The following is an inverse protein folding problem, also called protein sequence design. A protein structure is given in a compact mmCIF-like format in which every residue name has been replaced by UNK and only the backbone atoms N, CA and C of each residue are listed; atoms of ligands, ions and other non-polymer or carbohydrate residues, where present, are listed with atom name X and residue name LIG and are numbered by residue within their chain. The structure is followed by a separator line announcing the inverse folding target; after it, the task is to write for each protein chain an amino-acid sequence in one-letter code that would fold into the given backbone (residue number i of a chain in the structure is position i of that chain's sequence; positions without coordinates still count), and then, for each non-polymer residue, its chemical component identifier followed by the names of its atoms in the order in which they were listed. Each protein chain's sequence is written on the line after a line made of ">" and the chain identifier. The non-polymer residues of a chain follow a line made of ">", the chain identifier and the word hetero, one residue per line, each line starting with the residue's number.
data_IF_965394923325
#
_entry.id   IF_965394923325
#
_cell.length_a   1.000
_cell.length_b   1.000
_cell.length_c   1.000
_cell.angle_alpha   90.00
_cell.angle_beta   90.00
_cell.angle_gamma   90.00
#
_symmetry.space_group_name_H-M   'P 1'
#
loop_
_entity.id
_entity.type
_entity.pdbx_description
1 polymer ?
#
# COMPACT_ATOMS: atom_id res chain seq x y z
N UNK A 1 -2.71 9.03 2.23
CA UNK A 1 -3.63 7.78 2.65
C UNK A 1 -2.74 6.90 2.77
N UNK A 2 -2.51 5.83 3.89
CA UNK A 2 -2.09 4.63 3.81
C UNK A 2 -1.80 3.52 3.03
N UNK A 3 -1.07 3.36 2.22
CA UNK A 3 -1.38 2.12 1.40
C UNK A 3 -0.48 0.93 1.39
N UNK A 4 -0.81 0.08 0.33
CA UNK A 4 0.19 -1.08 -0.60
C UNK A 4 0.23 -0.63 -1.82
N UNK A 5 1.48 -0.62 -2.73
CA UNK A 5 1.98 -1.03 -3.98
C UNK A 5 1.57 -2.20 -4.32
N UNK A 6 1.50 -2.90 -3.86
CA UNK A 6 1.21 -4.19 -4.58
C UNK A 6 2.25 -5.01 -4.70
N UNK A 7 3.87 -4.76 -4.52
CA UNK A 7 4.90 -5.26 -4.75
C UNK A 7 5.51 -6.07 -3.55
N UNK A 8 6.97 -6.82 -3.55
CA UNK A 8 7.14 -7.51 -2.77
C UNK A 8 7.93 -6.18 -1.45
N UNK A 9 9.00 -5.62 -2.44
CA UNK A 9 9.81 -4.47 -1.99
C UNK A 9 10.05 -3.53 -2.38
N UNK A 10 9.01 -2.95 -2.34
CA UNK A 10 9.05 -1.00 -2.50
C UNK A 10 11.05 -0.63 -2.09
N UNK A 11 11.22 0.11 -2.86
CA UNK A 11 12.24 0.73 -3.16
C UNK A 11 12.46 2.41 -2.87
N UNK A 12 12.62 3.70 -2.51
CA UNK A 12 12.72 4.96 -2.72
C UNK A 12 14.44 5.20 -2.95
N UNK A 13 14.75 5.95 -3.75
CA UNK A 13 16.19 6.40 -3.57
C UNK A 13 15.73 8.14 -3.86
N UNK A 14 15.91 8.50 -2.76
CA UNK A 14 15.86 10.16 -2.61
C UNK A 14 16.64 10.98 -2.68
N UNK A 15 16.39 12.03 -4.24
CA UNK A 15 16.93 12.89 -4.63
C UNK A 15 17.33 14.60 -4.23
N UNK A 16 15.81 14.50 -4.09
CA UNK A 16 15.82 15.68 -3.15
C UNK A 16 14.39 15.45 -2.02
N UNK A 17 14.58 16.66 -1.37
CA UNK A 17 13.81 16.57 0.12
C UNK A 17 12.77 18.03 -0.46
N UNK A 18 11.59 17.50 0.61
CA UNK A 18 10.62 18.50 0.34
C UNK A 18 10.89 19.15 1.85
N UNK A 19 10.84 20.95 0.98
CA UNK A 19 11.24 21.96 2.70
C UNK A 19 10.43 22.01 3.80
N UNK A 20 9.07 21.67 3.33
CA UNK A 20 8.16 21.53 4.59
C UNK A 20 7.35 20.17 4.63
N UNK A 21 7.53 18.83 5.63
CA UNK A 21 6.65 17.62 5.69
C UNK A 21 7.20 16.99 4.19
N UNK A 22 6.15 16.24 4.41
CA UNK A 22 6.24 15.36 2.66
C UNK A 22 7.44 14.12 3.21
N UNK A 23 7.52 13.81 4.38
CA UNK A 23 8.51 12.60 4.87
C UNK A 23 7.61 11.36 4.34
N UNK A 24 8.23 9.98 4.61
CA UNK A 24 7.77 8.98 4.30
C UNK A 24 7.49 8.18 5.33
N UNK A 25 6.33 7.64 5.99
CA UNK A 25 5.64 7.38 6.90
C UNK A 25 5.30 5.95 6.65
N UNK A 26 5.88 5.10 7.58
CA UNK A 26 4.88 3.28 7.97
C UNK A 26 4.79 2.83 8.45
N UNK A 27 3.55 1.77 8.95
CA UNK A 27 3.10 1.44 9.51
C UNK A 27 2.78 -0.44 8.92
N UNK A 28 2.85 -0.31 10.65
CA UNK A 28 2.75 -2.22 10.50
C UNK A 28 1.40 -2.64 10.10
N UNK A 29 1.09 -3.64 9.27
CA UNK A 29 0.00 -4.43 8.65
C UNK A 29 -1.01 -5.12 9.64
N UNK A 30 0.87 -5.87 10.34
CA UNK A 30 -0.12 -7.14 11.21
C UNK A 30 -0.49 -6.49 12.70
N UNK A 31 0.00 -5.00 13.21
CA UNK A 31 -0.40 -4.56 13.82
C UNK A 31 -1.57 -4.08 13.60
N UNK A 32 -1.85 -3.77 12.71
CA UNK A 32 -3.24 -2.54 12.13
C UNK A 32 -4.67 -3.98 12.04
N UNK A 33 -3.87 -5.60 11.38
CA UNK A 33 -4.77 -6.41 11.45
C UNK A 33 -4.99 -7.22 12.96
N UNK A 34 -3.96 -7.10 13.94
CA UNK A 34 -3.88 -7.53 15.41
C UNK A 34 -5.40 -6.97 16.07
N UNK A 35 -4.92 -5.56 15.81
CA UNK A 35 -5.92 -4.31 16.48
C UNK A 35 -7.22 -4.37 16.11
N UNK A 36 -7.35 -4.93 14.84
CA UNK A 36 -8.50 -4.96 14.20
C UNK A 36 -9.34 -6.40 14.55
N UNK A 37 -8.45 -7.28 14.68
CA UNK A 37 -8.62 -8.93 15.63
C UNK A 37 -9.68 -8.91 16.60
N UNK A 38 -8.86 -8.01 17.56
CA UNK A 38 -8.87 -7.79 18.82
C UNK A 38 -10.32 -6.75 19.13
N UNK A 39 -10.73 -5.84 18.17
CA UNK A 39 -11.33 -4.80 18.85
C UNK A 39 -12.78 -4.78 17.99
N UNK A 40 -12.68 -5.00 16.70
CA UNK A 40 -13.84 -4.76 15.64
C UNK A 40 -13.17 -5.93 14.20
N UNK A 41 -13.43 -7.34 14.57
CA UNK A 41 -13.86 -8.04 13.69
C UNK A 41 -14.51 -8.09 12.30
N UNK A 42 -15.62 -7.62 12.95
CA UNK A 42 -16.10 -7.31 11.85
C UNK A 42 -16.02 -6.95 10.68
N UNK A 43 -14.73 -5.77 10.93
CA UNK A 43 -14.02 -4.84 9.76
C UNK A 43 -13.18 -6.24 8.99
N UNK A 44 -12.54 -7.18 9.42
CA UNK A 44 -11.98 -8.37 8.79
C UNK A 44 -12.63 -8.90 7.68
N UNK A 45 -13.93 -9.38 8.13
CA UNK A 45 -14.87 -9.33 7.58
C UNK A 45 -15.37 -9.15 6.48
N UNK A 46 -15.40 -7.65 6.73
CA UNK A 46 -15.88 -6.93 4.81
C UNK A 46 -14.61 -6.83 4.28
N UNK A 47 -13.25 -6.54 4.69
CA UNK A 47 -12.12 -6.80 4.26
C UNK A 47 -11.97 -8.09 3.41
N UNK A 48 -12.48 -9.02 3.89
CA UNK A 48 -12.08 -9.93 3.13
C UNK A 48 -12.83 -10.65 1.94
N UNK A 49 -14.38 -9.20 1.96
CA UNK A 49 -15.00 -9.24 0.80
C UNK A 49 -14.49 -7.99 -0.39
N UNK A 50 -15.34 -8.79 -1.81
CA UNK A 50 -15.19 -8.39 -2.84
C UNK A 50 -14.76 -6.77 -3.00
N UNK A 51 -13.84 -5.58 -2.98
CA UNK A 51 -14.58 -3.89 -3.32
C UNK A 51 -14.63 -3.92 -4.73
N UNK A 52 -15.40 -2.52 -5.10
CA UNK A 52 -15.22 -1.84 -6.48
C UNK A 52 -13.56 -1.27 -6.26
N UNK A 53 -13.44 -1.00 -7.52
CA UNK A 53 -13.72 -0.99 -8.88
C UNK A 53 -13.45 -2.46 -9.51
N UNK A 54 -12.53 -3.01 -9.28
CA UNK A 54 -12.00 -4.56 -9.43
C UNK A 54 -12.34 -5.63 -9.03
N UNK A 55 -13.30 -5.66 -8.00
CA UNK A 55 -13.69 -6.99 -6.76
C UNK A 55 -12.65 -7.19 -6.17
N UNK A 56 -11.58 -6.44 -5.84
CA UNK A 56 -10.15 -7.19 -5.11
C UNK A 56 -10.87 -6.78 -3.83
N UNK A 57 -10.24 -8.04 -2.81
CA UNK A 57 -10.12 -8.40 -1.88
C UNK A 57 -9.34 -7.82 -1.07
N UNK A 58 -9.12 -6.55 -0.41
CA UNK A 58 -7.96 -6.15 0.94
C UNK A 58 -7.52 -6.76 1.49
N UNK A 59 -8.38 -7.80 2.29
CA UNK A 59 -7.65 -9.24 3.14
C UNK A 59 -8.01 -10.45 2.24
N UNK A 60 -6.83 -11.02 2.36
CA UNK A 60 -6.84 -12.73 1.61
C UNK A 60 -6.38 -13.70 2.52
N UNK A 61 -6.44 -14.70 2.78
CA UNK A 61 -6.02 -15.82 3.22
C UNK A 61 -4.73 -16.39 1.90
N UNK A 62 -3.54 -16.85 2.44
CA UNK A 62 -2.72 -17.28 1.89
C UNK A 62 -2.52 -18.52 2.15
N UNK A 63 -3.29 -19.46 0.81
CA UNK A 63 -3.49 -21.19 1.65
C UNK A 63 -1.62 -21.82 1.19
N UNK A 64 -1.25 -22.79 2.01
CA UNK A 64 -0.28 -22.77 1.52
C UNK A 64 1.29 -21.88 1.97
N UNK A 65 1.46 -20.65 2.45
CA UNK A 65 2.21 -20.29 2.65
C UNK A 65 2.59 -20.75 4.35
N UNK A 66 4.20 -20.80 4.31
CA UNK A 66 5.08 -20.86 5.59
C UNK A 66 5.74 -19.88 6.12
N UNK A 67 5.51 -18.51 5.89
CA UNK A 67 5.46 -16.90 6.33
C UNK A 67 4.27 -16.65 6.59
N UNK A 68 3.45 -16.20 5.79
CA UNK A 68 2.28 -15.18 6.05
C UNK A 68 1.14 -16.13 6.10
N UNK A 69 -0.51 -16.02 7.10
CA UNK A 69 -1.50 -16.93 7.24
C UNK A 69 -2.56 -15.95 6.25
N UNK A 70 -2.34 -14.72 6.00
CA UNK A 70 -3.13 -13.60 5.15
C UNK A 70 -2.44 -12.13 4.56
N UNK A 71 -2.72 -12.18 3.08
CA UNK A 71 -2.05 -10.95 2.85
C UNK A 71 -2.71 -9.39 3.11
N UNK A 72 -2.42 -9.13 3.17
CA UNK A 72 -3.36 -7.78 3.26
C UNK A 72 -2.84 -6.08 2.47
N UNK A 73 -3.77 -6.09 1.12
CA UNK A 73 -3.07 -4.70 0.56
C UNK A 73 -3.96 -3.67 0.08
N UNK A 74 -3.55 -3.07 0.88
CA UNK A 74 -5.13 -1.76 0.78
C UNK A 74 -4.54 -0.96 -0.21
N UNK A 75 -5.69 -0.14 -0.74
CA UNK A 75 -5.49 1.42 -1.23
C UNK A 75 -7.21 1.74 -1.06
N UNK A 76 -6.92 3.17 -0.56
CA UNK A 76 -7.97 3.50 -0.33
C UNK A 76 -8.53 4.41 -1.79
N UNK A 77 -7.84 4.97 -2.84
CA UNK A 77 -7.51 5.56 -3.45
C UNK A 77 -8.67 5.18 -4.81
N UNK A 78 -8.54 3.54 -5.18
CA UNK A 78 -9.43 3.05 -6.25
C UNK A 78 -10.93 3.19 -5.85
N UNK A 79 -11.03 2.77 -4.67
CA UNK A 79 -12.26 2.39 -3.50
C UNK A 79 -13.37 4.14 -3.75
N UNK A 80 -12.40 5.00 -2.93
CA UNK A 80 -13.13 6.27 -2.48
C UNK A 80 -12.99 7.68 -3.29
N UNK A 81 -12.10 7.61 -4.43
CA UNK A 81 -11.30 8.81 -4.99
C UNK A 81 -10.64 10.03 -4.25
N UNK A 82 -10.04 9.09 -3.06
CA UNK A 82 -9.07 10.06 -2.08
C UNK A 82 -8.17 11.08 -2.28
N UNK A 83 -8.42 12.36 -2.81
CA UNK A 83 -7.52 13.32 -2.99
C UNK A 83 -7.30 13.19 -4.76
N UNK A 84 -8.45 12.45 -5.45
CA UNK A 84 -9.09 12.66 -7.14
C UNK A 84 -10.13 12.52 -7.59
N UNK A 85 -10.88 12.67 -8.62
CA UNK A 85 -12.26 12.36 -8.86
C UNK A 85 -12.41 10.81 -9.09
N UNK A 86 -13.47 10.39 -8.85
CA UNK A 86 -13.66 8.77 -8.35
C UNK A 86 -14.98 8.85 -9.73
N UNK A 87 -14.12 8.34 -11.07
CA UNK A 87 -15.09 7.70 -11.78
C UNK A 87 -16.62 7.27 -11.54
N UNK A 88 -17.46 8.18 -12.20
CA UNK A 88 -19.03 7.99 -12.00
C UNK A 88 -19.59 6.47 -12.82
N UNK A 89 -18.74 5.94 -13.19
CA UNK A 89 -19.08 4.04 -13.67
C UNK A 89 -18.83 3.56 -12.76
N UNK A 90 -17.92 3.80 -11.55
CA UNK A 90 -17.51 2.87 -10.76
C UNK A 90 -18.87 2.80 -9.47
N UNK A 91 -19.20 1.26 -9.34
CA UNK A 91 -20.31 1.22 -8.17
C UNK A 91 -19.78 1.71 -6.85
N UNK A 92 -20.32 2.62 -5.85
CA UNK A 92 -20.19 3.03 -4.88
C UNK A 92 -19.52 1.96 -3.74
N UNK A 93 -18.80 2.32 -3.13
CA UNK A 93 -18.67 1.15 -1.88
C UNK A 93 -19.61 1.37 -0.85
N UNK A 94 -19.85 0.14 -0.26
CA UNK A 94 -20.99 0.02 0.71
C UNK A 94 -20.58 1.29 2.15
N UNK A 95 -21.11 1.16 2.75
CA UNK A 95 -20.93 2.25 4.56
C UNK A 95 -20.21 1.66 4.83
N UNK A 96 -20.39 -0.40 5.11
CA UNK A 96 -19.45 -1.28 5.93
C UNK A 96 -17.75 -0.78 5.39
N UNK A 97 -17.47 -0.96 3.90
CA UNK A 97 -16.38 -0.34 3.16
C UNK A 97 -15.69 0.55 3.53
N UNK A 98 -16.62 1.68 3.83
CA UNK A 98 -16.28 3.20 3.53
C UNK A 98 -15.66 2.83 5.29
N UNK A 99 -16.26 2.49 6.35
CA UNK A 99 -16.14 2.28 7.98
C UNK A 99 -14.62 1.27 8.02
N UNK A 100 -14.83 0.13 7.26
CA UNK A 100 -13.13 -0.07 6.96
C UNK A 100 -11.94 0.54 6.22
N UNK A 101 -12.31 1.28 5.64
CA UNK A 101 -10.99 2.07 4.87
C UNK A 101 -11.14 2.71 6.21
N UNK A 102 -11.90 3.59 6.83
CA UNK A 102 -11.07 4.88 7.89
C UNK A 102 -11.02 3.91 9.37
N UNK A 103 -11.67 2.58 9.63
CA UNK A 103 -10.75 2.17 10.71
C UNK A 103 -9.33 1.63 10.35
N UNK A 104 -8.51 0.89 8.91
CA UNK A 104 -7.45 0.92 8.70
C UNK A 104 -6.31 2.20 8.92
N UNK A 105 -7.14 3.59 8.08
CA UNK A 105 -6.50 4.67 7.64
C UNK A 105 -6.29 5.09 9.37
N UNK A 106 -7.19 4.87 10.51
CA UNK A 106 -7.06 5.31 11.67
C UNK A 106 -5.60 4.89 12.65
N UNK A 107 -5.91 3.11 12.74
CA UNK A 107 -5.18 2.16 13.30
C UNK A 107 -4.07 3.00 12.78
N UNK A 108 -3.42 2.47 11.14
CA UNK A 108 -2.31 2.66 10.57
C UNK A 108 -1.73 4.23 11.08
N UNK A 109 -2.23 5.19 10.54
CA UNK A 109 -1.98 6.78 11.27
C UNK A 109 -1.51 6.66 12.58
N UNK A 110 -1.98 6.32 13.95
CA UNK A 110 -1.89 6.07 15.21
C UNK A 110 -0.68 5.51 15.33
N UNK A 111 -0.26 4.22 14.69
CA UNK A 111 0.91 3.60 14.86
C UNK A 111 2.08 4.05 13.98
N UNK A 112 1.95 4.86 13.26
CA UNK A 112 2.99 5.34 12.15
C UNK A 112 4.49 5.98 12.65
N UNK A 113 5.37 4.99 12.14
CA UNK A 113 6.32 5.73 12.39
C UNK A 113 7.33 7.04 11.01
N UNK A 114 7.23 7.80 11.45
CA UNK A 114 7.85 8.77 10.39
C UNK A 114 9.81 8.41 9.88
N UNK A 115 9.99 8.20 9.25
CA UNK A 115 11.25 8.11 8.96
C UNK A 115 12.46 9.22 8.68
N UNK A 116 13.56 9.14 8.84
CA UNK A 116 14.34 10.69 9.22
C UNK A 116 15.35 10.72 8.09
N UNK A 117 14.66 10.16 6.87
CA UNK A 117 15.45 10.13 5.43
C UNK A 117 15.88 11.81 5.01
N UNK A 118 16.89 11.30 4.28
CA UNK A 118 17.74 12.67 3.74
C UNK A 118 18.24 12.40 2.01
N UNK A 119 18.35 13.14 1.84
CA UNK A 119 18.70 13.04 -0.12
C UNK A 119 20.28 11.98 -0.14
N UNK A 120 20.30 11.37 -1.21
CA UNK A 120 20.87 10.57 -1.09
C UNK A 120 20.67 9.08 -0.42
N UNK A 121 19.81 8.60 0.56
CA UNK A 121 19.43 7.71 1.19
C UNK A 121 18.66 6.94 0.01
N UNK A 122 18.74 5.61 0.71
CA UNK A 122 17.71 4.20 -0.32
C UNK A 122 16.96 3.58 1.05
N UNK A 123 15.70 3.69 0.44
CA UNK A 123 14.60 2.83 1.75
C UNK A 123 14.50 1.42 0.85
N UNK A 124 14.57 0.51 1.57
CA UNK A 124 13.99 -0.77 0.61
C UNK A 124 13.10 -1.33 2.00
N UNK A 125 11.68 -1.33 1.37
CA UNK A 125 10.74 -1.57 2.50
C UNK A 125 9.42 -2.72 2.01
N UNK A 126 9.78 -4.04 2.72
CA UNK A 126 8.67 -4.92 2.16
C UNK A 126 6.82 -4.52 2.38
N UNK A 127 6.51 -3.74 1.39
CA UNK A 127 5.50 -3.44 0.84
C UNK A 127 4.70 -4.92 1.26
N UNK A 128 4.74 -5.77 1.45
CA UNK A 128 3.75 -6.92 1.95
C UNK A 128 3.45 -6.95 3.39
N UNK A 129 4.46 -6.71 4.40
CA UNK A 129 4.25 -6.03 5.51
C UNK A 129 3.98 -4.66 5.89
N UNK A 130 3.98 -3.46 5.48
CA UNK A 130 4.36 -2.42 5.99
C UNK A 130 3.05 -1.56 4.83
N UNK A 131 2.30 -1.10 5.62
CA UNK A 131 1.38 0.10 4.55
C UNK A 131 2.81 1.52 4.78
N UNK A 132 2.34 2.22 3.87
CA UNK A 132 3.35 3.12 3.51
C UNK A 132 2.26 4.74 3.33
N UNK A 133 2.49 5.96 3.80
CA UNK A 133 2.20 7.24 2.85
C UNK A 133 3.14 8.39 2.85
N UNK A 134 2.99 9.22 2.69
CA UNK A 134 3.37 10.81 2.60
C UNK A 134 2.37 11.43 3.38
N UNK A 135 3.51 12.16 4.40
CA UNK A 135 2.40 13.62 5.25
C UNK A 135 2.41 14.34 4.39
N UNK A 136 1.56 15.41 5.02
CA UNK A 136 1.27 16.74 4.29
C UNK A 136 2.30 17.51 4.05
N UNK A 137 2.45 18.44 2.86
CA UNK A 137 3.14 19.33 2.82
C UNK A 137 2.98 20.39 2.02
N UNK A 138 4.10 21.77 1.85
CA UNK A 138 3.57 22.58 1.46
C UNK A 138 4.58 22.85 0.35
N UNK A 139 4.72 22.73 -0.71
CA UNK A 139 5.72 23.25 -2.18
C UNK A 139 5.77 24.41 -2.03
N UNK A 140 5.15 25.80 -1.26
CA UNK A 140 5.57 27.06 -0.90
C UNK A 140 5.74 27.73 -2.01
N UNK A 141 5.30 27.42 -3.26
CA UNK A 141 5.74 28.61 -4.35
C UNK A 141 7.29 28.39 -4.98
N UNK A 142 8.00 27.50 -4.30
CA UNK A 142 9.34 27.20 -4.66
C UNK A 142 9.81 25.80 -5.77
N UNK A 143 10.50 25.88 -6.17
CA UNK A 143 10.99 25.15 -7.90
C UNK A 143 11.55 24.03 -6.61
N UNK A 144 11.84 24.21 -6.16
CA UNK A 144 12.75 22.41 -5.05
C UNK A 144 11.18 21.76 -4.83
N UNK A 145 10.93 20.65 -5.17
CA UNK A 145 9.77 19.19 -5.06
C UNK A 145 10.84 18.11 -4.48
N UNK A 146 9.88 18.18 -3.12
CA UNK A 146 10.90 16.51 -3.48
C UNK A 146 10.97 15.74 -4.53
N UNK A 147 12.03 14.95 -4.93
CA UNK A 147 12.07 14.23 -5.93
C UNK A 147 12.67 12.80 -5.86
N UNK A 148 12.20 11.40 -6.17
CA UNK A 148 12.35 10.37 -6.06
C UNK A 148 12.41 9.03 -7.30
N UNK A 149 13.30 8.03 -7.03
CA UNK A 149 13.12 7.42 -7.96
C UNK A 149 12.71 6.09 -7.30
N UNK A 150 11.30 5.85 -7.55
CA UNK A 150 10.39 4.25 -7.06
C UNK A 150 10.61 3.12 -8.00
N UNK A 151 11.24 2.28 -7.51
CA UNK A 151 11.82 0.86 -7.93
C UNK A 151 10.87 -0.19 -6.97
N UNK A 152 10.60 -1.47 -7.96
CA UNK A 152 10.20 -2.58 -7.36
C UNK A 152 10.70 -4.07 -7.44
N UNK A 153 11.62 -4.66 -6.30
CA UNK A 153 12.65 -5.61 -6.35
C UNK A 153 11.05 -6.93 -6.19
N UNK A 154 11.86 -8.03 -6.67
CA UNK A 154 11.24 -9.02 -6.03
C UNK A 154 12.56 -9.88 -5.80
N UNK A 155 12.35 -10.72 -4.80
CA UNK A 155 13.28 -12.49 -4.30
C UNK A 155 12.51 -13.01 -4.57
N UNK A 156 13.10 -13.37 -5.93
CA UNK A 156 12.17 -15.59 -5.72
C UNK A 156 12.46 -16.21 -4.68
N UNK A 157 13.63 -16.07 -4.24
CA UNK A 157 13.77 -17.07 -2.80
C UNK A 157 13.42 -16.77 -1.81
N UNK A 158 13.05 -15.45 -1.33
CA UNK A 158 12.50 -15.33 0.33
C UNK A 158 11.33 -14.74 -0.28
N UNK A 159 10.81 -14.35 -1.60
CA UNK A 159 9.34 -13.74 -1.73
C UNK A 159 8.24 -15.10 -1.00
N UNK A 160 7.56 -14.17 -0.40
CA UNK A 160 6.00 -15.04 -0.35
C UNK A 160 5.40 -15.20 -1.00
N UNK A 161 4.30 -16.22 -0.25
CA UNK A 161 3.12 -16.21 -1.55
C UNK A 161 2.67 -15.76 -1.45
N UNK A 162 1.88 -15.58 -2.65
CA UNK A 162 0.45 -14.93 -3.38
C UNK A 162 -0.44 -15.89 -3.40
N UNK A 163 -1.73 -15.36 -3.13
CA UNK A 163 -3.41 -16.06 -3.67
C UNK A 163 -2.99 -16.09 -4.97
N UNK A 164 -3.66 -17.05 -5.67
CA UNK A 164 -3.90 -16.99 -7.17
C UNK A 164 -4.47 -16.12 -8.02
N UNK A 165 -5.35 -15.78 -7.25
CA UNK A 165 -6.86 -14.18 -7.73
C UNK A 165 -5.86 -13.19 -7.91
N UNK A 166 -4.22 -13.27 -7.63
CA UNK A 166 -3.75 -12.16 -7.79
C UNK A 166 -2.18 -11.52 -8.79
N UNK A 167 -1.99 -13.10 -8.98
CA UNK A 167 -0.92 -13.57 -9.42
C UNK A 167 -0.85 -13.20 -11.03
N UNK A 168 -2.12 -12.17 -11.82
CA UNK A 168 -1.49 -11.45 -13.12
C UNK A 168 -1.16 -10.38 -12.85
N UNK A 169 -1.74 -9.96 -11.85
CA UNK A 169 -1.48 -8.26 -11.18
C UNK A 169 0.14 -8.21 -10.64
N UNK A 170 0.63 -9.78 -10.21
CA UNK A 170 1.82 -9.98 -9.58
C UNK A 170 2.79 -10.13 -11.32
N UNK A 171 3.00 -10.63 -11.99
CA UNK A 171 3.34 -10.82 -13.20
C UNK A 171 3.38 -9.43 -13.88
N UNK A 172 2.49 -8.69 -14.10
CA UNK A 172 2.38 -7.48 -14.53
C UNK A 172 3.85 -6.43 -13.97
N UNK A 173 3.30 -5.93 -12.73
CA UNK A 173 4.27 -5.04 -12.03
C UNK A 173 6.16 -5.82 -12.25
N UNK A 174 6.55 -6.68 -12.32
CA UNK A 174 7.38 -7.23 -12.92
C UNK A 174 7.63 -7.55 -13.91
N UNK A 175 6.99 -7.94 -15.08
CA UNK A 175 7.52 -8.28 -16.46
C UNK A 175 7.80 -7.25 -17.60
N UNK A 176 8.16 -5.75 -16.79
CA UNK A 176 8.95 -4.49 -17.56
C UNK A 176 10.34 -4.65 -17.69
N UNK A 177 10.56 -6.33 -18.74
CA UNK A 177 11.76 -6.35 -19.29
C UNK A 177 12.64 -7.64 -20.01
N UNK A 178 11.40 -8.44 -20.30
CA UNK A 178 11.47 -9.32 -21.62
C UNK A 178 11.53 -8.58 -22.50
N UNK A 179 12.63 -8.44 -23.47
CA UNK A 179 12.49 -8.51 -24.82
C UNK A 179 11.90 -7.10 -25.27
N UNK A 180 12.32 -6.37 -25.87
CA UNK A 180 12.17 -5.34 -26.53
C UNK A 180 13.91 -4.73 -27.01
N UNK A 181 15.19 -5.90 -27.40
CA UNK A 181 15.98 -5.69 -28.44
C UNK A 181 16.21 -5.80 -29.89
N UNK A 182 15.48 -4.69 -30.43
CA UNK A 182 15.31 -4.54 -31.68
C UNK A 182 14.66 -2.92 -32.10
#
# INVERSE_FOLDING_TARGET
>A
SFHTDNCEIMAFYYLDMSPIGGRTVLSSIWQTYNELAASKPEVLHTLAEPWPPRHVRPLQRVIGSDKIPVLFRFSRYPVTGFQRERSANVPLPTAAQRDAADAVQFIAARNAITLPVVAGDVLLVNDMALFHAREGFDDGGVPLKRHLVKMYFRDPQQGWAIPPSIEQEWKTAYLSGSDDGG
#
